data_IF_202865355749
#
_entry.id   IF_202865355749
#
_cell.length_a   1.000
_cell.length_b   1.000
_cell.length_c   1.000
_cell.angle_alpha   90.00
_cell.angle_beta   90.00
_cell.angle_gamma   90.00
#
_symmetry.space_group_name_H-M   'P 1'
#
loop_
_entity.id
_entity.type
_entity.pdbx_description
1 polymer ?
#
# COMPACT_ATOMS: atom_id res chain seq x y z
N UNK A 1 -109.85 21.62 21.32
CA UNK A 1 -108.06 21.54 20.07
C UNK A 1 -106.73 21.33 21.14
N UNK A 2 -107.19 21.50 22.62
CA UNK A 2 -105.85 20.93 23.27
C UNK A 2 -105.33 19.10 23.03
N UNK A 3 -106.38 18.96 22.94
CA UNK A 3 -106.03 16.97 22.66
C UNK A 3 -105.09 17.04 21.45
N UNK A 4 -104.62 17.63 20.35
CA UNK A 4 -103.97 17.47 19.19
C UNK A 4 -102.11 17.61 19.50
N UNK A 5 -102.28 18.85 20.27
CA UNK A 5 -101.25 19.23 20.48
C UNK A 5 -100.42 18.68 21.61
N UNK A 6 -100.94 18.37 22.49
CA UNK A 6 -100.12 17.10 23.72
C UNK A 6 -100.23 15.90 22.84
N UNK A 7 -100.88 15.38 22.26
CA UNK A 7 -100.22 14.29 21.33
C UNK A 7 -99.40 14.78 20.45
N UNK A 8 -98.92 15.42 19.72
CA UNK A 8 -97.81 16.07 19.02
C UNK A 8 -96.84 16.34 20.00
N UNK A 9 -96.98 16.78 21.09
CA UNK A 9 -95.53 17.05 21.86
C UNK A 9 -95.21 15.54 22.91
N UNK A 10 -96.27 14.85 23.06
CA UNK A 10 -95.62 13.64 23.45
C UNK A 10 -95.14 12.48 22.65
N UNK A 11 -95.36 12.50 21.05
CA UNK A 11 -94.61 12.13 20.03
C UNK A 11 -93.35 12.80 19.97
N UNK A 12 -93.16 13.82 19.89
CA UNK A 12 -92.03 14.49 19.87
C UNK A 12 -90.77 14.39 21.14
N UNK A 13 -91.75 14.48 22.03
CA UNK A 13 -90.35 14.38 23.38
C UNK A 13 -90.44 12.47 23.10
N UNK A 14 -91.30 10.91 23.28
CA UNK A 14 -90.76 9.67 22.25
C UNK A 14 -89.91 9.84 21.47
N UNK A 15 -90.04 10.46 20.38
CA UNK A 15 -89.27 10.28 19.01
C UNK A 15 -87.98 11.31 19.62
N UNK A 16 -87.57 12.12 20.29
CA UNK A 16 -86.51 13.19 21.01
C UNK A 16 -85.75 11.85 22.02
N UNK A 17 -86.55 11.20 22.84
CA UNK A 17 -85.73 10.42 23.47
C UNK A 17 -85.25 8.84 23.16
N UNK A 18 -85.68 8.70 21.72
CA UNK A 18 -85.48 7.56 21.21
C UNK A 18 -84.14 8.01 20.40
N UNK A 19 -84.31 9.15 19.80
CA UNK A 19 -82.98 9.61 19.04
C UNK A 19 -81.62 10.13 20.00
N UNK A 20 -82.54 10.44 21.03
CA UNK A 20 -81.32 10.36 22.41
C UNK A 20 -80.63 9.30 22.86
N UNK A 21 -81.03 8.23 23.18
CA UNK A 21 -80.69 6.69 23.14
C UNK A 21 -80.14 6.02 21.87
N UNK A 22 -80.31 6.53 20.68
CA UNK A 22 -79.51 5.73 19.70
C UNK A 22 -78.27 6.47 19.85
N UNK A 23 -78.23 7.74 19.46
CA UNK A 23 -77.40 8.79 19.55
C UNK A 23 -76.55 8.43 20.64
N UNK A 24 -76.67 8.03 22.11
CA UNK A 24 -75.91 7.63 23.03
C UNK A 24 -75.65 6.12 22.78
N UNK A 25 -76.48 5.25 22.23
CA UNK A 25 -75.80 4.19 21.96
C UNK A 25 -73.94 3.80 20.98
N UNK A 26 -74.97 4.61 19.71
CA UNK A 26 -73.61 4.63 18.73
C UNK A 26 -72.68 5.35 19.76
N UNK A 27 -72.87 6.83 20.13
CA UNK A 27 -71.62 6.92 21.17
C UNK A 27 -70.84 6.09 21.84
N UNK A 28 -71.28 5.09 22.47
CA UNK A 28 -71.26 4.59 23.53
C UNK A 28 -69.72 3.38 22.27
N UNK A 29 -70.66 2.78 21.58
CA UNK A 29 -69.76 1.60 20.42
C UNK A 29 -68.65 2.51 20.10
N UNK A 30 -68.68 3.96 19.68
CA UNK A 30 -67.75 4.69 19.22
C UNK A 30 -66.29 4.85 19.95
N UNK A 31 -66.94 5.13 21.69
CA UNK A 31 -65.89 5.07 22.51
C UNK A 31 -64.83 4.01 22.80
N UNK A 32 -66.20 2.82 22.63
CA UNK A 32 -65.53 1.48 22.69
C UNK A 32 -64.19 0.64 21.62
N UNK A 33 -64.81 0.90 20.30
CA UNK A 33 -63.84 1.10 19.19
C UNK A 33 -62.90 2.12 19.17
N UNK A 34 -62.91 3.10 19.87
CA UNK A 34 -61.44 3.94 19.62
C UNK A 34 -60.52 3.33 20.83
N UNK A 35 -61.44 2.95 22.17
CA UNK A 35 -60.57 2.29 23.10
C UNK A 35 -59.68 0.69 22.48
N UNK A 36 -60.79 -0.24 21.55
CA UNK A 36 -59.99 -1.21 21.10
C UNK A 36 -58.29 -0.76 20.61
N UNK A 37 -58.45 0.40 19.53
CA UNK A 37 -58.13 1.02 18.22
C UNK A 37 -56.80 1.42 19.11
N UNK A 38 -56.90 1.83 20.31
CA UNK A 38 -55.88 2.68 21.47
C UNK A 38 -55.25 1.06 21.53
N UNK A 39 -55.61 0.67 21.77
CA UNK A 39 -55.05 -1.05 22.12
C UNK A 39 -53.98 -1.27 21.47
N UNK A 40 -54.48 -1.32 20.55
CA UNK A 40 -53.93 -2.24 19.13
C UNK A 40 -52.99 -1.57 18.56
N UNK A 41 -52.87 -0.18 18.59
CA UNK A 41 -51.74 0.76 18.54
C UNK A 41 -50.75 0.63 19.71
N UNK A 42 -51.02 0.79 20.87
CA UNK A 42 -49.74 0.39 22.09
C UNK A 42 -49.12 -0.89 21.98
N UNK A 43 -50.33 -2.39 21.51
CA UNK A 43 -49.46 -2.91 21.19
C UNK A 43 -48.57 -3.46 19.80
N UNK A 44 -48.92 -2.94 19.05
CA UNK A 44 -47.74 -2.85 17.61
C UNK A 44 -46.90 -1.75 18.17
N UNK A 45 -46.93 -0.51 18.67
CA UNK A 45 -45.56 0.04 19.20
C UNK A 45 -44.89 -0.53 20.36
N UNK A 46 -45.46 -1.36 20.96
CA UNK A 46 -44.09 -2.61 21.62
C UNK A 46 -43.95 -3.23 20.88
N UNK A 47 -44.92 -3.64 19.94
CA UNK A 47 -44.09 -4.60 18.73
C UNK A 47 -43.02 -4.08 18.01
N UNK A 48 -43.30 -3.11 17.63
CA UNK A 48 -42.09 -2.47 16.80
C UNK A 48 -40.69 -1.98 17.47
N UNK A 49 -40.52 -1.66 18.72
CA UNK A 49 -39.68 -1.52 19.76
C UNK A 49 -38.91 -2.73 19.92
N UNK A 50 -39.44 -3.77 20.37
CA UNK A 50 -39.05 -5.33 19.83
C UNK A 50 -38.30 -5.57 18.83
N UNK A 51 -38.53 -4.96 17.71
CA UNK A 51 -38.07 -5.90 16.52
C UNK A 51 -37.08 -4.73 16.29
N UNK A 52 -37.20 -3.01 16.52
CA UNK A 52 -36.04 -2.79 16.51
C UNK A 52 -34.79 -2.93 17.20
N UNK A 53 -35.09 -3.41 18.60
CA UNK A 53 -34.14 -3.96 19.34
C UNK A 53 -33.11 -5.51 19.11
N UNK A 54 -34.32 -6.06 18.33
CA UNK A 54 -33.69 -7.67 17.49
C UNK A 54 -32.87 -7.04 16.69
N UNK A 55 -33.17 -5.59 15.56
CA UNK A 55 -32.16 -5.53 14.62
C UNK A 55 -31.00 -5.04 15.55
N UNK A 56 -30.87 -3.95 16.45
CA UNK A 56 -29.73 -4.00 16.86
C UNK A 56 -28.61 -4.93 17.69
N UNK A 57 -29.56 -6.07 17.94
CA UNK A 57 -28.67 -6.89 18.48
C UNK A 57 -28.21 -8.14 17.53
N UNK A 58 -29.07 -8.16 16.25
CA UNK A 58 -28.17 -8.64 15.09
C UNK A 58 -27.25 -8.25 14.74
N UNK A 59 -27.22 -6.82 14.26
CA UNK A 59 -26.39 -6.21 13.74
C UNK A 59 -24.70 -5.55 14.90
N UNK A 60 -25.06 -6.27 15.71
CA UNK A 60 -24.12 -6.10 16.74
C UNK A 60 -23.43 -7.50 17.05
N UNK A 61 -23.99 -8.84 16.45
CA UNK A 61 -23.72 -9.88 16.35
C UNK A 61 -23.01 -10.00 15.17
N UNK A 62 -23.64 -9.30 14.28
CA UNK A 62 -23.22 -9.77 12.77
C UNK A 62 -21.58 -8.79 13.14
N UNK A 63 -21.69 -7.62 13.27
CA UNK A 63 -19.98 -6.59 13.48
C UNK A 63 -18.99 -8.05 14.29
N UNK A 64 -19.77 -8.29 15.23
CA UNK A 64 -18.75 -9.11 16.16
C UNK A 64 -18.28 -10.51 15.66
N UNK A 65 -19.29 -11.07 14.69
CA UNK A 65 -18.88 -12.26 13.86
C UNK A 65 -17.39 -12.21 12.92
N UNK A 66 -17.63 -10.96 12.02
CA UNK A 66 -16.70 -10.06 11.30
C UNK A 66 -15.66 -10.22 11.74
N UNK A 67 -15.64 -9.40 13.36
CA UNK A 67 -14.10 -9.02 13.89
C UNK A 67 -13.34 -10.53 14.38
N UNK A 68 -14.45 -11.36 14.76
CA UNK A 68 -13.88 -12.93 14.97
C UNK A 68 -13.16 -13.29 13.89
N UNK A 69 -13.99 -13.41 13.09
CA UNK A 69 -13.32 -13.89 12.06
C UNK A 69 -12.16 -13.04 11.01
N UNK A 70 -12.05 -12.30 10.94
CA UNK A 70 -11.28 -11.45 10.46
C UNK A 70 -9.62 -11.78 11.72
N UNK A 71 -9.92 -11.42 12.77
CA UNK A 71 -8.93 -11.94 14.04
C UNK A 71 -8.36 -13.13 13.56
N UNK A 72 -8.86 -14.47 13.59
CA UNK A 72 -8.80 -16.03 13.07
C UNK A 72 -7.91 -15.84 11.64
N UNK A 73 -8.31 -15.11 10.65
CA UNK A 73 -7.99 -15.32 9.30
C UNK A 73 -6.52 -14.45 10.03
N UNK A 74 -6.52 -13.17 10.69
CA UNK A 74 -4.73 -12.44 10.88
C UNK A 74 -4.09 -13.37 11.71
N UNK A 75 -4.21 -14.24 12.51
CA UNK A 75 -3.69 -15.65 13.08
C UNK A 75 -3.15 -16.71 12.09
N UNK A 76 -3.90 -16.72 11.28
CA UNK A 76 -3.43 -17.85 10.17
C UNK A 76 -2.20 -16.71 9.13
N UNK A 77 -2.62 -15.97 8.69
CA UNK A 77 -1.21 -14.66 7.77
C UNK A 77 0.06 -14.33 8.74
N UNK A 78 -0.14 -14.28 9.91
CA UNK A 78 1.16 -14.44 10.74
C UNK A 78 2.11 -15.90 11.30
N UNK A 79 1.22 -16.77 11.08
CA UNK A 79 1.90 -18.44 11.41
C UNK A 79 2.22 -18.54 10.10
N UNK A 80 1.39 -17.82 8.83
CA UNK A 80 2.12 -18.45 7.54
C UNK A 80 3.48 -17.32 7.06
N UNK A 81 3.51 -16.08 7.75
CA UNK A 81 4.68 -15.35 8.07
C UNK A 81 5.80 -15.49 8.79
N UNK A 82 5.60 -16.27 10.03
CA UNK A 82 6.51 -17.05 10.63
C UNK A 82 6.72 -18.28 9.87
N UNK A 83 6.44 -19.05 9.86
CA UNK A 83 6.57 -20.55 8.94
C UNK A 83 7.60 -20.30 8.09
N UNK A 84 7.83 -19.01 7.04
CA UNK A 84 8.11 -18.47 6.38
C UNK A 84 9.57 -18.19 6.42
N UNK A 85 9.52 -17.33 7.89
CA UNK A 85 10.96 -16.77 8.05
C UNK A 85 11.92 -18.04 8.53
N UNK A 86 10.83 -18.66 9.35
CA UNK A 86 11.69 -19.80 9.73
C UNK A 86 12.62 -20.66 8.85
N UNK A 87 11.91 -20.63 7.69
CA UNK A 87 12.50 -21.50 6.67
C UNK A 87 13.55 -20.46 5.96
N UNK A 88 13.17 -19.55 5.91
CA UNK A 88 14.26 -18.56 5.20
C UNK A 88 15.61 -18.65 5.68
N UNK A 89 15.71 -18.54 7.26
CA UNK A 89 16.63 -18.77 8.17
C UNK A 89 17.91 -19.59 7.54
N UNK A 90 17.46 -21.28 7.54
CA UNK A 90 18.83 -22.25 7.16
C UNK A 90 19.02 -21.79 5.64
N UNK A 91 18.34 -21.24 4.80
CA UNK A 91 18.75 -20.79 3.47
C UNK A 91 19.75 -19.30 3.61
N UNK A 92 19.40 -18.63 4.45
CA UNK A 92 20.27 -17.46 4.38
C UNK A 92 22.03 -18.32 5.02
N UNK A 93 21.87 -18.97 6.26
CA UNK A 93 23.33 -19.60 6.87
C UNK A 93 23.82 -20.31 5.48
N UNK A 94 23.24 -20.99 4.57
CA UNK A 94 23.60 -21.33 3.49
C UNK A 94 23.90 -20.89 2.17
N UNK A 95 23.20 -19.86 2.32
CA UNK A 95 23.78 -18.01 1.35
C UNK A 95 25.51 -18.29 2.04
N UNK A 96 25.42 -17.59 3.13
CA UNK A 96 26.36 -16.76 3.91
C UNK A 96 27.76 -17.75 3.65
N UNK A 97 27.41 -19.32 4.03
CA UNK A 97 28.41 -20.25 4.13
C UNK A 97 28.96 -20.14 2.26
N UNK A 98 27.99 -19.94 1.84
CA UNK A 98 28.69 -20.11 0.04
C UNK A 98 29.66 -18.82 -0.21
N UNK A 99 28.78 -17.58 -0.03
CA UNK A 99 29.78 -16.63 0.00
C UNK A 99 31.24 -16.25 0.53
N UNK A 100 31.49 -16.72 1.94
CA UNK A 100 32.68 -17.04 2.98
C UNK A 100 33.58 -17.69 1.85
N UNK A 101 32.94 -19.01 1.27
CA UNK A 101 33.88 -19.99 0.45
C UNK A 101 33.92 -19.38 -1.30
N UNK A 102 33.26 -18.30 -1.75
CA UNK A 102 33.81 -17.65 -2.93
C UNK A 102 34.60 -16.68 -2.20
N UNK A 103 34.51 -15.93 -1.26
CA UNK A 103 35.70 -14.59 -0.65
C UNK A 103 37.31 -15.76 -0.11
N UNK A 104 36.81 -16.92 0.56
CA UNK A 104 38.03 -17.52 0.81
C UNK A 104 38.82 -18.00 -0.68
N UNK A 105 38.20 -18.22 -1.83
CA UNK A 105 38.51 -18.93 -3.16
C UNK A 105 39.06 -17.43 -3.70
N UNK A 106 38.65 -16.60 -3.97
CA UNK A 106 39.26 -15.37 -4.12
C UNK A 106 40.37 -14.91 -3.72
N UNK A 107 40.41 -14.85 -2.09
CA UNK A 107 41.66 -14.30 -1.38
C UNK A 107 42.95 -15.31 -1.92
N UNK A 108 42.35 -16.71 -2.29
CA UNK A 108 43.71 -17.55 -2.09
C UNK A 108 44.37 -17.61 -3.38
N UNK A 109 43.38 -17.22 -4.42
CA UNK A 109 43.82 -16.78 -6.15
C UNK A 109 44.74 -15.64 -6.27
N UNK A 110 44.31 -14.82 -4.98
CA UNK A 110 45.17 -13.02 -5.01
C UNK A 110 46.32 -13.15 -3.91
N UNK A 111 46.07 -14.40 -3.25
CA UNK A 111 47.57 -14.63 -2.22
C UNK A 111 49.08 -15.22 -3.47
N UNK A 112 48.22 -16.07 -4.34
CA UNK A 112 49.16 -17.41 -4.89
C UNK A 112 48.78 -17.20 -6.46
N UNK A 113 49.25 -15.63 -6.92
CA UNK A 113 49.07 -15.77 -8.23
C UNK A 113 49.81 -16.96 -9.06
N UNK A 114 48.64 -17.46 -10.48
CA UNK A 114 49.03 -18.97 -10.75
C UNK A 114 48.58 -20.21 -10.85
N UNK A 115 47.79 -20.27 -9.37
CA UNK A 115 47.37 -21.31 -8.99
C UNK A 115 46.12 -21.83 -9.69
N UNK A 116 45.83 -20.91 -10.49
CA UNK A 116 44.60 -21.51 -11.28
C UNK A 116 45.11 -21.82 -12.86
N UNK A 117 46.24 -21.49 -13.30
CA UNK A 117 47.18 -21.96 -14.29
C UNK A 117 47.27 -23.39 -13.94
N UNK A 118 48.15 -23.54 -12.52
CA UNK A 118 48.55 -24.70 -11.96
C UNK A 118 47.17 -26.06 -12.14
N UNK A 119 45.91 -25.12 -11.36
CA UNK A 119 44.97 -26.39 -11.56
C UNK A 119 44.65 -26.97 -12.45
N UNK A 120 44.45 -25.69 -13.99
CA UNK A 120 44.35 -26.24 -15.21
C UNK A 120 45.35 -26.92 -16.01
N UNK A 121 46.74 -26.60 -15.51
CA UNK A 121 47.84 -27.98 -16.05
C UNK A 121 47.29 -28.98 -14.84
N UNK A 122 47.28 -28.92 -14.01
CA UNK A 122 47.02 -30.47 -13.18
C UNK A 122 45.70 -31.47 -14.16
N UNK A 123 44.61 -30.46 -14.46
CA UNK A 123 43.33 -31.17 -14.91
C UNK A 123 43.83 -32.01 -15.96
N UNK A 124 44.34 -31.19 -17.06
CA UNK A 124 44.75 -31.00 -18.48
C UNK A 124 45.90 -32.59 -18.22
N UNK A 125 46.71 -32.55 -17.81
CA UNK A 125 47.65 -33.63 -17.21
C UNK A 125 46.59 -35.32 -16.91
N UNK A 126 46.08 -34.79 -15.85
CA UNK A 126 44.58 -35.86 -15.28
C UNK A 126 44.54 -36.55 -16.10
N UNK A 127 43.48 -36.05 -17.12
CA UNK A 127 42.77 -36.33 -18.42
C UNK A 127 43.67 -37.09 -19.56
N UNK A 128 44.91 -37.12 -19.95
CA UNK A 128 46.00 -37.30 -20.68
C UNK A 128 46.88 -38.24 -20.34
N UNK A 129 46.83 -38.76 -18.63
CA UNK A 129 47.75 -39.26 -17.88
C UNK A 129 48.61 -40.10 -18.64
N UNK A 130 47.40 -41.05 -18.57
CA UNK A 130 48.18 -42.58 -19.19
C UNK A 130 48.65 -42.50 -20.73
N UNK A 131 48.08 -41.78 -21.57
CA UNK A 131 48.92 -41.51 -23.17
C UNK A 131 50.34 -40.88 -22.78
N UNK A 132 50.21 -39.51 -22.09
CA UNK A 132 51.38 -39.20 -21.93
C UNK A 132 52.59 -39.79 -20.95
N UNK A 133 52.19 -40.50 -20.03
CA UNK A 133 53.07 -41.47 -19.30
C UNK A 133 53.47 -42.98 -19.93
N UNK A 134 52.73 -43.07 -20.97
CA UNK A 134 53.26 -44.20 -22.28
C UNK A 134 54.38 -43.76 -23.15
N UNK A 135 54.48 -42.83 -23.11
CA UNK A 135 55.06 -42.11 -24.45
C UNK A 135 56.54 -41.65 -23.96
N UNK A 136 56.64 -41.93 -22.46
CA UNK A 136 58.18 -41.42 -21.98
C UNK A 136 59.14 -42.86 -21.17
N UNK A 137 60.11 -42.53 -21.11
CA UNK A 137 60.55 -43.46 -20.62
C UNK A 137 60.86 -43.42 -18.62
N UNK A 138 61.07 -44.65 -18.92
CA UNK A 138 61.09 -44.93 -17.09
C UNK A 138 61.31 -43.60 -15.90
N UNK A 139 62.71 -43.33 -16.31
CA UNK A 139 63.52 -42.23 -15.25
C UNK A 139 62.50 -41.01 -15.72
N UNK A 140 62.10 -40.28 -17.02
CA UNK A 140 61.58 -39.14 -16.65
C UNK A 140 59.81 -39.51 -16.26
N UNK A 141 59.60 -40.60 -16.98
CA UNK A 141 57.88 -41.17 -16.00
C UNK A 141 57.68 -40.51 -13.79
N UNK A 142 59.14 -41.10 -13.71
CA UNK A 142 58.82 -41.11 -12.25
C UNK A 142 59.31 -39.40 -11.55
N UNK A 143 59.90 -39.32 -12.63
CA UNK A 143 60.29 -37.63 -12.42
C UNK A 143 59.05 -36.50 -12.67
N UNK A 144 58.56 -36.82 -13.54
CA UNK A 144 57.14 -35.97 -14.11
C UNK A 144 55.90 -36.69 -12.81
N UNK A 145 56.06 -37.56 -12.07
CA UNK A 145 54.90 -38.03 -11.12
C UNK A 145 55.51 -37.40 -10.33
N UNK A 146 56.28 -37.48 -9.77
CA UNK A 146 56.91 -36.72 -8.97
C UNK A 146 56.48 -35.31 -8.64
N UNK A 147 56.57 -34.32 -9.78
CA UNK A 147 56.74 -33.03 -10.25
C UNK A 147 54.83 -32.86 -9.85
N UNK A 148 54.32 -33.93 -10.58
CA UNK A 148 52.64 -33.80 -10.37
C UNK A 148 52.10 -34.22 -8.88
N UNK A 149 52.84 -34.44 -7.79
CA UNK A 149 52.44 -34.86 -6.71
C UNK A 149 52.65 -33.39 -6.24
N UNK A 150 54.07 -32.95 -6.06
CA UNK A 150 54.30 -31.60 -5.32
C UNK A 150 52.94 -30.66 -6.49
N UNK A 151 53.00 -30.70 -7.19
CA UNK A 151 51.39 -29.65 -7.66
C UNK A 151 50.54 -29.90 -7.23
N UNK A 152 49.82 -30.94 -7.03
CA UNK A 152 48.82 -31.65 -6.54
C UNK A 152 48.49 -31.17 -5.10
N UNK A 153 49.68 -31.34 -4.21
CA UNK A 153 49.41 -30.93 -2.72
C UNK A 153 49.68 -29.02 -2.94
N UNK A 154 50.30 -28.92 -3.86
CA UNK A 154 50.09 -27.05 -3.90
C UNK A 154 48.28 -26.78 -4.44
N UNK A 155 47.82 -26.73 -5.05
CA UNK A 155 46.51 -26.89 -5.36
C UNK A 155 45.92 -27.45 -4.36
N UNK A 156 45.95 -28.20 -3.79
CA UNK A 156 44.76 -29.22 -2.93
C UNK A 156 43.96 -28.44 -2.29
N UNK A 157 44.24 -27.21 -1.50
CA UNK A 157 42.90 -26.30 -1.17
C UNK A 157 42.23 -25.52 -1.45
N UNK A 158 42.58 -25.15 -3.40
CA UNK A 158 41.56 -24.89 -4.30
C UNK A 158 40.71 -25.80 -4.57
N UNK A 159 41.16 -27.02 -4.86
CA UNK A 159 40.08 -28.32 -5.68
C UNK A 159 39.36 -28.68 -3.87
N UNK A 160 39.65 -28.37 -2.65
CA UNK A 160 38.61 -28.56 -1.64
C UNK A 160 37.78 -27.45 -1.66
N UNK A 161 38.03 -26.12 -1.86
CA UNK A 161 36.94 -25.17 -1.95
C UNK A 161 35.94 -25.30 -3.00
N UNK A 162 37.00 -25.46 -4.37
CA UNK A 162 35.88 -25.56 -5.28
C UNK A 162 34.77 -26.98 -5.34
N UNK A 163 35.56 -27.68 -4.70
CA UNK A 163 34.29 -28.99 -4.26
C UNK A 163 33.06 -28.64 -3.25
N UNK A 164 33.54 -28.27 -2.25
CA UNK A 164 32.98 -27.15 -1.46
C UNK A 164 31.26 -26.83 -2.23
N UNK A 165 32.08 -25.82 -2.75
CA UNK A 165 31.54 -25.08 -3.95
C UNK A 165 30.96 -25.06 -4.57
N UNK A 166 30.83 -26.65 -5.21
CA UNK A 166 29.97 -27.27 -6.54
C UNK A 166 29.00 -28.04 -5.44
N UNK A 167 28.86 -28.79 -4.19
CA UNK A 167 28.45 -28.96 -2.86
C UNK A 167 27.08 -28.26 -2.54
N UNK A 168 27.69 -26.82 -2.56
CA UNK A 168 26.62 -25.74 -1.86
C UNK A 168 25.95 -25.40 -3.28
N UNK A 169 26.24 -25.74 -4.21
CA UNK A 169 25.90 -24.91 -5.55
C UNK A 169 24.51 -25.85 -6.07
N UNK A 170 24.23 -27.12 -5.27
CA UNK A 170 23.41 -27.65 -5.54
C UNK A 170 21.82 -27.05 -5.02
N UNK A 171 21.52 -26.59 -6.28
CA UNK A 171 20.42 -25.73 -5.87
C UNK A 171 19.06 -26.56 -4.64
N UNK A 172 19.05 -25.69 -3.78
CA UNK A 172 17.91 -25.74 -3.03
C UNK A 172 17.19 -24.24 -3.24
N UNK A 173 16.11 -24.82 -2.75
CA UNK A 173 14.69 -23.57 -3.37
C UNK A 173 13.69 -23.75 -1.81
N UNK A 174 13.86 -22.24 -1.89
CA UNK A 174 12.81 -21.81 -0.75
C UNK A 174 11.40 -21.21 -1.52
N UNK A 175 10.33 -21.45 -0.91
CA UNK A 175 8.96 -20.53 -1.64
C UNK A 175 8.88 -19.10 0.00
N UNK A 176 8.82 -18.30 -0.89
CA UNK A 176 8.59 -17.08 0.26
C UNK A 176 7.39 -16.88 0.06
N UNK A 177 6.11 -17.06 1.24
CA UNK A 177 4.62 -16.41 1.00
C UNK A 177 4.55 -15.01 1.28
N UNK A 178 4.30 -13.80 0.65
CA UNK A 178 3.98 -12.48 0.91
C UNK A 178 2.80 -12.00 1.24
N UNK A 179 2.01 -11.01 1.70
CA UNK A 179 0.89 -10.68 1.65
C UNK A 179 0.86 -9.53 0.91
N UNK A 180 -0.53 -9.17 0.06
CA UNK A 180 -0.92 -7.91 -0.44
C UNK A 180 -2.25 -7.28 0.06
N UNK A 181 -1.63 -6.46 0.70
CA UNK A 181 -3.12 -5.18 0.85
C UNK A 181 -3.30 -4.39 -0.71
N UNK A 182 -4.04 -4.18 -0.72
CA UNK A 182 -4.11 -3.23 -1.67
C UNK A 182 -5.66 -1.93 -1.28
N UNK A 183 -5.59 -0.93 -1.54
CA UNK A 183 -6.16 0.17 -0.93
C UNK A 183 -7.59 0.46 -1.70
N UNK A 184 -8.36 -0.08 -1.62
CA UNK A 184 -9.59 0.53 -2.79
C UNK A 184 -9.82 2.12 -3.00
N UNK A 185 -9.09 2.74 -2.17
CA UNK A 185 -9.86 4.02 -2.09
C UNK A 185 -8.32 4.82 -1.97
N UNK A 186 -6.96 4.39 -1.98
CA UNK A 186 -6.15 5.41 -1.70
C UNK A 186 -4.68 5.30 -3.33
N UNK A 187 -5.07 4.42 -3.82
CA UNK A 187 -3.46 3.73 -5.26
C UNK A 187 -2.55 3.50 -4.21
N UNK A 188 -2.69 3.28 -3.10
CA UNK A 188 -1.45 2.80 -2.20
C UNK A 188 -1.71 0.48 -2.33
N UNK A 189 -0.80 0.37 -1.88
CA UNK A 189 -0.62 -0.94 -1.87
C UNK A 189 0.43 -1.27 -1.29
N UNK A 190 0.23 -2.42 -0.58
CA UNK A 190 1.46 -2.92 1.04
C UNK A 190 1.93 -3.87 0.50
N UNK A 191 3.05 -4.45 -0.25
CA UNK A 191 3.85 -5.73 0.36
C UNK A 191 4.00 -6.36 1.22
N UNK A 192 4.03 -7.02 2.30
CA UNK A 192 4.52 -7.65 3.49
C UNK A 192 5.60 -9.16 3.11
N UNK A 193 6.50 -8.65 3.57
CA UNK A 193 7.38 -10.07 3.46
C UNK A 193 7.88 -10.35 4.67
N UNK A 194 7.86 -11.73 4.32
CA UNK A 194 8.23 -13.09 5.78
C UNK A 194 9.60 -12.45 6.55
N UNK A 195 10.02 -11.34 6.22
CA UNK A 195 11.32 -10.77 6.96
C UNK A 195 10.96 -10.24 8.45
N UNK A 196 11.84 -10.11 9.39
CA UNK A 196 11.29 -9.28 10.83
C UNK A 196 11.87 -8.09 10.84
N UNK A 197 10.87 -7.14 11.02
CA UNK A 197 11.53 -5.91 10.63
C UNK A 197 12.86 -5.18 11.62
N UNK A 198 13.48 -5.82 12.56
CA UNK A 198 14.04 -5.96 13.76
C UNK A 198 15.49 -6.70 12.67
N UNK A 199 14.55 -7.39 12.09
CA UNK A 199 16.61 -7.85 11.28
C UNK A 199 17.14 -7.19 10.26
N UNK A 200 16.20 -5.54 10.05
CA UNK A 200 17.20 -4.51 9.31
C UNK A 200 18.18 -3.85 10.04
N UNK A 201 18.05 -3.60 10.85
CA UNK A 201 18.65 -2.62 11.69
C UNK A 201 20.15 -3.26 11.95
N UNK A 202 20.49 -4.78 11.97
CA UNK A 202 21.43 -5.21 12.68
C UNK A 202 22.91 -5.65 11.39
N UNK A 203 24.28 -5.23 11.79
CA UNK A 203 25.03 -5.32 11.16
C UNK A 203 25.86 -6.79 11.29
N UNK A 204 25.14 -7.95 10.21
CA UNK A 204 25.94 -9.30 10.21
C UNK A 204 25.33 -9.43 9.41
N UNK A 205 26.38 -10.52 8.88
CA UNK A 205 26.39 -11.17 7.69
C UNK A 205 24.99 -11.85 7.29
N UNK A 206 24.31 -12.14 7.97
CA UNK A 206 22.54 -12.86 7.76
C UNK A 206 21.75 -11.61 7.45
N UNK A 207 22.16 -10.92 8.17
CA UNK A 207 21.35 -9.39 7.68
C UNK A 207 21.74 -8.81 7.24
N UNK A 208 22.55 -8.51 6.12
CA UNK A 208 22.78 -8.14 5.12
C UNK A 208 22.45 -8.61 3.83
N UNK A 209 22.19 -10.03 3.86
CA UNK A 209 21.43 -10.71 2.98
C UNK A 209 19.89 -10.82 3.03
N UNK A 210 19.47 -10.77 4.12
CA UNK A 210 17.78 -10.36 4.71
C UNK A 210 17.72 -8.78 3.86
N UNK A 211 18.20 -7.90 4.24
CA UNK A 211 18.61 -6.72 3.54
C UNK A 211 18.41 -6.84 1.70
N UNK A 212 19.16 -7.73 0.94
CA UNK A 212 19.38 -7.66 -0.10
C UNK A 212 18.22 -8.19 -0.65
N UNK A 213 17.76 -9.40 0.19
CA UNK A 213 16.64 -9.88 -0.45
C UNK A 213 15.31 -8.88 -0.39
N UNK A 214 15.43 -7.51 0.63
CA UNK A 214 14.21 -6.73 0.08
C UNK A 214 14.68 -5.71 -0.72
N UNK A 215 15.89 -5.32 -1.13
CA UNK A 215 16.31 -4.45 -1.83
C UNK A 215 15.68 -5.34 -3.60
N UNK A 216 16.43 -6.24 -3.80
CA UNK A 216 16.05 -7.13 -4.73
C UNK A 216 14.38 -7.27 -5.52
N UNK A 217 13.57 -6.77 -4.45
CA UNK A 217 12.04 -7.27 -4.13
C UNK A 217 11.92 -5.60 -4.98
N UNK A 218 12.17 -4.45 -3.88
CA UNK A 218 12.33 -3.12 -4.03
C UNK A 218 12.52 -2.54 -5.99
N UNK A 219 13.73 -3.41 -6.24
CA UNK A 219 14.55 -3.82 -7.84
C UNK A 219 13.38 -4.26 -8.77
N UNK A 220 12.84 -5.40 -7.87
CA UNK A 220 11.87 -5.52 -9.42
C UNK A 220 10.60 -4.72 -9.74
N UNK A 221 9.88 -4.38 -8.57
CA UNK A 221 9.25 -3.16 -8.39
C UNK A 221 9.17 -2.13 -9.00
N UNK A 222 10.28 -1.79 -9.15
CA UNK A 222 10.86 -0.52 -9.38
C UNK A 222 11.29 -0.89 -10.94
N UNK A 223 11.78 -1.84 -11.63
CA UNK A 223 11.61 -2.51 -12.96
C UNK A 223 10.34 -2.90 -13.58
N UNK A 224 9.16 -3.30 -12.57
CA UNK A 224 7.71 -3.38 -13.03
C UNK A 224 7.31 -1.97 -13.45
N UNK A 225 7.53 -0.86 -12.65
CA UNK A 225 7.14 0.01 -12.92
C UNK A 225 7.44 1.46 -14.60
N UNK A 226 8.40 0.65 -15.08
CA UNK A 226 8.80 0.65 -16.77
C UNK A 226 7.89 0.41 -17.86
N UNK A 227 6.64 -0.59 -17.24
CA UNK A 227 5.74 -1.21 -18.21
C UNK A 227 4.16 -0.64 -18.36
N UNK A 228 4.21 -0.80 -19.58
CA UNK A 228 2.95 0.02 -19.54
C UNK A 228 1.25 0.14 -18.46
N UNK A 229 1.63 -1.30 -17.90
CA UNK A 229 0.48 -1.57 -16.58
C UNK A 229 0.88 -0.69 -15.31
N UNK A 230 1.51 0.16 -15.26
CA UNK A 230 1.89 0.06 -13.77
C UNK A 230 2.47 1.62 -13.70
N UNK A 231 2.03 2.54 -13.04
CA UNK A 231 2.27 4.09 -12.76
C UNK A 231 2.69 4.05 -11.13
N UNK A 232 3.93 3.83 -11.28
CA UNK A 232 4.55 3.86 -9.87
C UNK A 232 5.29 5.25 -9.57
N UNK A 233 5.03 6.11 -8.84
CA UNK A 233 4.99 7.32 -8.14
C UNK A 233 5.69 7.29 -6.76
N UNK A 234 6.12 6.12 -5.94
CA UNK A 234 7.26 5.92 -4.44
C UNK A 234 7.13 4.24 -4.38
N UNK A 235 8.02 4.00 -3.38
CA UNK A 235 8.35 3.26 -2.64
C UNK A 235 9.03 3.06 -1.50
N UNK A 236 8.54 2.88 -0.25
CA UNK A 236 8.31 3.27 1.12
C UNK A 236 8.42 1.90 2.31
N UNK A 237 9.59 1.26 2.87
CA UNK A 237 9.47 0.20 3.85
C UNK A 237 8.67 1.14 4.80
N UNK A 238 8.12 0.11 5.71
CA UNK A 238 7.33 0.45 6.91
C UNK A 238 7.12 -1.20 7.05
N UNK A 239 7.05 -0.99 8.31
CA UNK A 239 6.09 -2.15 9.50
C UNK A 239 4.98 -2.76 9.24
N UNK A 240 4.33 -3.64 9.16
CA UNK A 240 3.38 -4.39 9.53
C UNK A 240 3.34 -5.63 10.67
N UNK A 241 2.94 -5.58 11.74
CA UNK A 241 3.10 -6.24 12.72
C UNK A 241 4.59 -7.45 13.22
N UNK A 242 5.30 -6.13 12.77
CA UNK A 242 7.20 -6.75 13.00
C UNK A 242 7.74 -7.30 11.89
N UNK A 243 7.24 -7.11 10.54
CA UNK A 243 7.76 -7.78 9.61
C UNK A 243 7.61 -6.52 8.55
N UNK A 244 8.39 -6.58 7.70
CA UNK A 244 8.97 -5.99 6.45
C UNK A 244 7.90 -5.43 5.95
N UNK A 245 7.34 -4.17 5.36
CA UNK A 245 6.18 -4.38 4.41
C UNK A 245 6.50 -3.00 3.17
N UNK A 246 6.83 -3.16 2.04
CA UNK A 246 7.19 -2.41 0.78
C UNK A 246 5.75 -1.96 0.34
N UNK A 247 5.37 -0.39 1.02
CA UNK A 247 4.73 0.32 0.40
C UNK A 247 5.37 1.15 -1.00
N UNK A 248 4.03 0.90 -1.41
CA UNK A 248 3.56 1.04 -3.27
C UNK A 248 2.72 2.27 -3.25
N UNK A 249 3.35 3.61 -3.49
CA UNK A 249 1.91 4.41 -4.29
C UNK A 249 2.00 4.33 -6.10
N UNK A 250 1.14 3.21 -6.26
CA UNK A 250 1.05 2.92 -7.82
C UNK A 250 -0.31 2.91 -8.28
N UNK A 251 -0.83 2.67 -9.72
CA UNK A 251 -1.60 3.08 -10.24
C UNK A 251 -1.66 1.93 -10.94
N UNK A 252 -2.67 0.90 -11.09
CA UNK A 252 -2.21 -0.65 -11.78
C UNK A 252 -3.73 -0.58 -12.98
N UNK A 253 -3.21 -0.68 -14.07
CA UNK A 253 -4.11 -0.39 -15.15
C UNK A 253 -4.19 -1.10 -15.87
N UNK A 254 -3.27 -2.86 -16.07
CA UNK A 254 -3.81 -4.18 -16.33
C UNK A 254 -4.81 -4.86 -15.92
N UNK A 255 -5.15 -5.90 -16.61
CA UNK A 255 -6.38 -7.09 -16.54
C UNK A 255 -6.07 -7.87 -15.99
N UNK A 256 -4.94 -8.59 -15.42
CA UNK A 256 -4.23 -9.60 -14.55
C UNK A 256 -4.72 -8.76 -13.11
N UNK A 257 -4.95 -9.91 -12.21
CA UNK A 257 -4.67 -9.46 -10.61
C UNK A 257 -3.64 -9.13 -10.79
N UNK A 258 -3.70 -7.76 -9.67
CA UNK A 258 -2.39 -7.28 -8.84
C UNK A 258 -1.18 -7.86 -8.68
N UNK A 259 -1.79 -9.54 -7.40
CA UNK A 259 -0.92 -10.08 -6.80
C UNK A 259 0.10 -11.41 -8.18
N UNK A 260 -1.22 -11.92 -9.29
CA UNK A 260 -0.05 -12.33 -10.41
C UNK A 260 0.90 -11.66 -11.19
N UNK A 261 0.47 -10.24 -11.54
CA UNK A 261 1.22 -9.84 -12.13
C UNK A 261 2.76 -9.27 -11.55
N UNK A 262 2.30 -8.99 -9.87
CA UNK A 262 3.57 -8.61 -9.12
C UNK A 262 4.32 -10.10 -8.94
N UNK A 263 4.09 -10.95 -8.84
CA UNK A 263 4.42 -12.27 -8.74
C UNK A 263 5.36 -13.19 -9.52
N UNK A 264 4.97 -12.98 -11.16
CA UNK A 264 5.16 -12.90 -12.24
C UNK A 264 6.69 -12.31 -12.50
N UNK A 265 6.69 -10.72 -11.96
CA UNK A 265 7.59 -9.41 -12.13
C UNK A 265 8.61 -9.83 -11.00
N UNK A 266 8.16 -9.90 -10.08
CA UNK A 266 9.21 -10.18 -9.10
C UNK A 266 10.09 -11.84 -9.12
N UNK A 267 9.73 -12.74 -9.97
CA UNK A 267 9.98 -14.03 -10.12
C UNK A 267 11.13 -14.00 -11.10
N UNK A 268 10.80 -13.02 -12.86
CA UNK A 268 11.36 -12.98 -13.26
C UNK A 268 12.77 -11.98 -13.06
N UNK A 269 12.69 -11.19 -12.53
CA UNK A 269 13.57 -10.55 -11.92
C UNK A 269 15.07 -11.29 -11.23
N UNK A 270 14.55 -12.43 -10.20
CA UNK A 270 14.98 -12.82 -9.36
C UNK A 270 15.65 -14.49 -10.03
N UNK A 271 14.89 -14.35 -11.20
CA UNK A 271 15.95 -15.37 -12.04
C UNK A 271 17.16 -14.76 -12.78
N UNK A 272 17.38 -13.54 -13.32
CA UNK A 272 17.66 -12.76 -13.16
C UNK A 272 19.51 -12.43 -12.42
N UNK A 273 18.46 -11.94 -11.54
CA UNK A 273 19.41 -11.36 -10.08
C UNK A 273 19.00 -11.90 -9.08
N UNK A 274 19.78 -13.28 -8.76
CA UNK A 274 19.07 -14.13 -7.25
C UNK A 274 19.99 -13.50 -6.43
N UNK A 275 18.80 -13.00 -5.14
CA UNK A 275 19.55 -12.55 -4.17
C UNK A 275 20.40 -13.20 -3.19
N UNK A 276 19.79 -14.46 -2.73
CA UNK A 276 20.31 -15.57 -2.10
C UNK A 276 21.36 -16.75 -3.16
N UNK A 277 22.07 -16.81 -3.70
CA UNK A 277 23.52 -17.39 -4.42
C UNK A 277 23.30 -18.36 -3.67
N UNK A 278 23.27 -20.05 -3.88
CA UNK A 278 23.15 -20.55 -4.63
C UNK A 278 21.57 -21.25 -4.87
N UNK A 279 20.83 -20.73 -3.55
CA UNK A 279 19.35 -21.13 -3.07
C UNK A 279 18.58 -19.99 -4.32
N UNK A 280 17.66 -20.51 -4.82
CA UNK A 280 16.68 -20.67 -5.98
C UNK A 280 15.37 -19.87 -5.11
N UNK A 281 14.79 -19.03 -4.64
CA UNK A 281 13.82 -17.99 -4.00
C UNK A 281 12.58 -17.91 -4.93
N UNK A 282 11.35 -18.60 -4.99
CA UNK A 282 10.23 -18.75 -5.50
C UNK A 282 9.38 -17.45 -4.37
N UNK A 283 8.40 -17.10 -5.14
CA UNK A 283 7.47 -15.91 -4.29
C UNK A 283 6.01 -16.32 -4.43
N UNK A 284 4.83 -16.52 -3.50
CA UNK A 284 3.66 -16.41 -3.07
C UNK A 284 2.99 -15.30 -2.86
N UNK A 285 2.42 -14.30 -3.32
CA UNK A 285 1.80 -13.10 -3.37
C UNK A 285 0.02 -13.98 -2.60
N UNK A 286 -0.08 -13.38 -1.63
CA UNK A 286 -1.17 -13.95 -1.02
C UNK A 286 -2.50 -12.46 -0.57
N UNK A 287 -3.51 -11.74 -1.41
CA UNK A 287 -4.21 -10.97 -0.88
C UNK A 287 -4.80 -10.59 0.30
N UNK A 288 -4.91 -9.87 0.55
CA UNK A 288 -5.26 -9.53 2.39
C UNK A 288 -6.27 -8.49 2.33
N UNK A 289 -7.54 -8.83 2.92
CA UNK A 289 -8.56 -7.41 3.01
C UNK A 289 -7.87 -6.26 3.74
N UNK A 290 -8.75 -5.37 4.36
CA UNK A 290 -8.71 -4.11 5.23
C UNK A 290 -9.07 -4.61 6.60
N UNK A 291 -9.62 -5.44 6.87
CA UNK A 291 -9.60 -6.05 8.27
C UNK A 291 -8.41 -6.09 8.61
N UNK A 292 -7.69 -7.72 7.95
CA UNK A 292 -6.41 -8.33 8.11
C UNK A 292 -5.09 -7.14 8.36
N UNK A 293 -5.63 -6.41 7.18
CA UNK A 293 -4.62 -5.13 7.60
C UNK A 293 -4.55 -4.12 8.28
N UNK A 294 -5.65 -3.82 8.82
CA UNK A 294 -5.69 -2.78 10.16
C UNK A 294 -5.50 -3.65 11.22
N UNK A 295 -5.60 -5.00 11.50
CA UNK A 295 -4.90 -5.46 12.47
C UNK A 295 -3.28 -5.66 12.86
N UNK A 296 -3.00 -5.92 11.64
CA UNK A 296 -1.58 -6.05 11.84
C UNK A 296 -0.85 -4.73 12.26
N UNK A 297 -1.49 -3.78 11.58
CA UNK A 297 -1.25 -2.28 11.72
C UNK A 297 -1.71 -1.44 13.66
N UNK A 298 -2.53 -1.96 13.79
CA UNK A 298 -2.79 -2.32 15.53
C UNK A 298 -1.50 -2.88 16.28
N UNK A 299 -1.20 -3.85 15.64
CA UNK A 299 -0.03 -4.66 16.13
C UNK A 299 1.25 -4.64 15.95
N UNK A 300 1.92 -3.44 15.34
CA UNK A 300 3.07 -3.23 14.82
C UNK A 300 3.78 -2.42 16.18
N UNK A 301 4.64 -1.82 16.16
CA UNK A 301 5.49 -1.61 17.14
C UNK A 301 4.84 0.43 17.29
N UNK A 302 4.86 0.61 18.51
CA UNK A 302 4.44 1.56 18.71
C UNK A 302 5.42 2.55 18.61
N UNK A 303 5.32 3.29 17.17
CA UNK A 303 6.77 4.27 16.80
C UNK A 303 6.73 3.95 15.21
N UNK A 304 6.38 2.81 14.29
CA UNK A 304 6.45 2.56 13.39
C UNK A 304 5.45 3.01 12.53
N UNK A 305 3.62 3.08 12.79
CA UNK A 305 2.74 3.29 12.01
C UNK A 305 1.97 3.91 13.06
N UNK A 306 1.80 5.07 12.66
CA UNK A 306 1.15 6.20 13.62
C UNK A 306 -0.66 5.73 13.76
N UNK A 307 -1.17 5.18 14.02
CA UNK A 307 -2.21 4.62 15.07
C UNK A 307 -3.43 5.63 14.02
N UNK A 308 -3.99 4.52 13.28
CA UNK A 308 -5.18 5.27 12.44
C UNK A 308 -6.17 5.90 13.45
N UNK A 309 -6.40 7.46 13.27
CA UNK A 309 -7.56 7.63 14.31
C UNK A 309 -8.63 7.05 13.55
N UNK A 310 -9.34 6.50 14.75
CA UNK A 310 -10.72 5.64 14.58
C UNK A 310 -11.81 6.96 14.89
N UNK A 311 -12.09 7.56 13.59
CA UNK A 311 -13.35 8.60 13.42
C UNK A 311 -13.95 8.08 12.76
N UNK A 312 -14.80 6.79 12.76
CA UNK A 312 -16.11 6.47 12.47
C UNK A 312 -17.34 7.50 13.86
N UNK A 313 -17.21 8.29 13.40
CA UNK A 313 -18.44 9.87 13.92
C UNK A 313 -18.28 10.83 13.07
N UNK A 314 -18.31 11.12 12.32
CA UNK A 314 -18.71 12.47 11.55
C UNK A 314 -18.78 12.93 10.13
N UNK A 315 -18.62 12.31 9.01
CA UNK A 315 -18.93 12.30 7.67
C UNK A 315 -19.95 12.92 6.95
N UNK A 316 -21.45 12.75 7.83
CA UNK A 316 -22.83 12.75 6.92
C UNK A 316 -22.80 14.26 6.19
N UNK A 317 -22.18 15.26 6.66
CA UNK A 317 -21.69 16.20 6.10
C UNK A 317 -21.10 16.86 4.90
N UNK A 318 -19.85 16.25 4.39
CA UNK A 318 -18.73 16.29 4.18
C UNK A 318 -19.23 15.78 2.63
N UNK A 319 -20.15 14.71 2.70
CA UNK A 319 -19.88 13.72 1.56
C UNK A 319 -20.46 14.55 -0.21
N UNK A 320 -21.60 15.47 0.33
CA UNK A 320 -22.32 16.27 -0.87
C UNK A 320 -21.38 17.02 -1.69
N UNK A 321 -20.77 17.75 -0.89
CA UNK A 321 -19.74 18.65 -1.00
C UNK A 321 -18.59 18.14 -2.15
N UNK A 322 -18.30 16.94 -1.90
CA UNK A 322 -17.49 16.33 -2.25
C UNK A 322 -17.67 15.48 -3.73
N UNK A 323 -19.21 15.34 -3.57
CA UNK A 323 -20.02 14.27 -4.97
C UNK A 323 -20.49 15.69 -6.11
N UNK A 324 -20.12 17.10 -5.85
CA UNK A 324 -20.19 17.83 -6.81
C UNK A 324 -19.43 18.29 -7.32
N UNK A 325 -18.06 17.87 -6.67
CA UNK A 325 -16.69 18.20 -7.09
C UNK A 325 -16.54 16.88 -8.40
N UNK A 326 -17.08 16.00 -8.64
CA UNK A 326 -17.20 14.70 -10.07
C UNK A 326 -17.71 15.06 -11.04
N UNK A 327 -18.67 16.33 -10.95
CA UNK A 327 -19.40 16.73 -12.07
C UNK A 327 -18.41 18.24 -12.75
N UNK A 328 -17.84 18.81 -11.82
CA UNK A 328 -17.76 20.09 -11.72
C UNK A 328 -15.88 20.39 -12.60
N UNK A 329 -15.03 19.07 -11.86
CA UNK A 329 -13.28 19.13 -11.91
C UNK A 329 -13.09 19.38 -13.79
N UNK A 330 -12.72 19.90 -14.36
CA UNK A 330 -11.79 20.28 -15.37
C UNK A 330 -10.88 18.81 -15.59
N UNK A 331 -11.09 18.10 -14.37
CA UNK A 331 -9.98 16.80 -14.75
C UNK A 331 -8.90 17.13 -13.98
N UNK A 332 -8.68 18.27 -13.17
CA UNK A 332 -7.47 18.75 -12.72
C UNK A 332 -7.15 18.14 -10.81
N UNK A 333 -8.37 17.41 -10.26
CA UNK A 333 -8.32 17.20 -9.06
C UNK A 333 -9.53 16.22 -9.02
N UNK A 334 -9.50 15.00 -8.53
CA UNK A 334 -10.22 14.15 -8.11
C UNK A 334 -10.97 14.67 -6.40
N UNK A 335 -12.14 13.60 -6.13
CA UNK A 335 -12.62 13.64 -5.03
C UNK A 335 -11.86 13.18 -3.75
N UNK A 336 -10.68 12.26 -4.52
CA UNK A 336 -9.95 11.30 -3.54
C UNK A 336 -8.88 12.24 -2.87
N UNK A 337 -8.15 13.71 -3.69
CA UNK A 337 -7.56 14.88 -3.45
C UNK A 337 -7.78 15.50 -2.72
N UNK A 338 -9.17 15.61 -2.48
CA UNK A 338 -9.41 16.48 -1.98
C UNK A 338 -9.92 16.36 -0.24
N UNK A 339 -10.27 15.01 -0.47
CA UNK A 339 -10.25 14.15 0.74
C UNK A 339 -9.32 13.72 1.25
N UNK A 340 -7.98 14.18 0.69
CA UNK A 340 -6.24 13.96 0.97
C UNK A 340 -6.04 15.29 1.51
N UNK A 341 -6.60 16.35 1.17
CA UNK A 341 -5.92 17.78 1.49
C UNK A 341 -6.57 18.13 3.01
N UNK A 342 -8.26 17.01 3.15
CA UNK A 342 -8.75 17.53 4.43
C UNK A 342 -8.05 17.30 5.38
N UNK A 343 -7.17 15.77 5.33
CA UNK A 343 -7.04 14.66 6.36
C UNK A 343 -5.79 15.33 7.09
N UNK A 344 -5.72 15.22 8.35
CA UNK A 344 -4.54 15.77 9.49
C UNK A 344 -3.22 15.39 8.84
N UNK A 345 -2.27 16.22 9.03
CA UNK A 345 -1.13 15.97 8.42
C UNK A 345 -0.38 14.63 9.46
N UNK A 346 -0.24 13.80 8.81
CA UNK A 346 0.98 12.45 9.75
C UNK A 346 2.60 12.95 9.52
N UNK A 347 3.03 13.81 10.33
CA UNK A 347 4.54 14.58 10.07
C UNK A 347 5.32 14.60 11.63
N UNK A 348 6.06 13.71 10.93
CA UNK A 348 7.17 14.36 12.93
C UNK A 348 7.13 15.61 12.98
N UNK A 349 7.26 15.78 14.17
CA UNK A 349 7.00 17.33 14.75
C UNK A 349 8.55 18.12 14.50
N UNK A 350 9.40 17.27 13.67
CA UNK A 350 10.34 18.52 13.04
C UNK A 350 10.21 18.30 12.16
N UNK A 351 8.90 17.73 11.27
CA UNK A 351 8.63 17.92 9.78
C UNK A 351 7.76 19.36 9.30
N UNK A 352 8.87 19.83 8.40
CA UNK A 352 8.43 21.01 7.78
C UNK A 352 7.01 20.94 6.67
N UNK A 353 6.11 19.55 6.51
CA UNK A 353 5.35 19.18 5.58
C UNK A 353 4.17 20.13 6.20
N UNK A 354 3.36 20.57 5.38
CA UNK A 354 2.03 21.23 5.91
C UNK A 354 0.91 20.90 4.90
N UNK A 355 -0.01 21.45 5.30
CA UNK A 355 -1.30 21.00 4.27
C UNK A 355 -1.13 21.65 3.10
N UNK A 356 -1.04 23.19 3.36
CA UNK A 356 -0.38 23.83 2.48
C UNK A 356 0.48 23.01 0.87
N UNK A 357 1.51 22.14 1.86
CA UNK A 357 2.71 21.65 1.00
C UNK A 357 1.89 20.58 0.62
N UNK A 358 1.09 19.71 0.59
CA UNK A 358 0.20 18.81 0.54
C UNK A 358 -0.33 19.28 -0.77
N UNK A 359 -1.23 20.35 -0.94
CA UNK A 359 -2.03 21.26 -1.89
C UNK A 359 -1.50 21.37 -2.89
N UNK A 360 -0.41 21.97 -2.90
CA UNK A 360 1.12 22.64 -3.74
C UNK A 360 1.64 21.51 -4.71
N UNK A 361 2.10 20.36 -3.88
CA UNK A 361 2.44 18.96 -4.72
C UNK A 361 1.53 18.49 -5.04
N UNK A 362 0.05 17.96 -4.98
CA UNK A 362 -1.25 17.63 -5.97
C UNK A 362 -0.86 18.19 -6.96
N UNK A 363 -1.35 19.77 -6.75
CA UNK A 363 -1.09 20.63 -8.16
C UNK A 363 -0.09 20.17 -8.86
N UNK A 364 1.18 20.34 -8.58
CA UNK A 364 2.19 20.30 -9.17
C UNK A 364 2.44 19.07 -9.89
N UNK A 365 2.07 17.87 -9.20
CA UNK A 365 2.02 16.56 -9.73
C UNK A 365 0.89 17.03 -11.57
N UNK A 366 0.08 17.49 -11.02
CA UNK A 366 -0.96 17.16 -12.17
C UNK A 366 -0.88 18.07 -13.14
N UNK A 367 0.10 19.42 -12.86
CA UNK A 367 0.60 20.16 -13.78
C UNK A 367 1.62 19.34 -14.50
N UNK A 368 2.96 18.98 -13.94
CA UNK A 368 3.55 17.70 -14.97
C UNK A 368 3.11 16.83 -15.31
N UNK A 369 1.84 16.46 -14.80
CA UNK A 369 1.17 14.99 -15.85
C UNK A 369 0.62 15.06 -17.04
N UNK A 370 -0.06 16.41 -17.10
CA UNK A 370 -0.68 17.52 -18.18
C UNK A 370 0.58 18.14 -19.19
N UNK A 371 1.56 18.02 -18.91
CA UNK A 371 2.59 18.75 -19.77
C UNK A 371 2.78 20.22 -19.52
N UNK A 372 2.05 20.67 -18.32
CA UNK A 372 1.80 22.26 -18.23
C UNK A 372 3.42 22.66 -17.80
N UNK A 373 4.47 22.79 -18.83
CA UNK A 373 5.75 22.89 -18.38
C UNK A 373 6.19 24.00 -19.46
N UNK A 374 6.83 25.55 -19.04
CA UNK A 374 7.29 26.32 -20.02
C UNK A 374 6.42 26.87 -20.97
N UNK A 375 6.24 26.17 -22.44
CA UNK A 375 5.21 26.81 -23.43
C UNK A 375 3.79 26.53 -23.13
N UNK A 376 3.71 24.95 -22.58
CA UNK A 376 2.36 24.07 -22.59
C UNK A 376 1.70 25.57 -21.18
N UNK A 377 0.55 26.11 -21.46
CA UNK A 377 0.23 26.82 -20.54
C UNK A 377 -1.10 26.44 -19.81
N UNK A 378 -1.87 26.81 -19.31
CA UNK A 378 -3.42 26.37 -18.57
C UNK A 378 -3.57 28.16 -18.03
N UNK A 379 -5.02 27.94 -18.43
CA UNK A 379 -5.80 29.25 -17.51
C UNK A 379 -5.97 29.20 -15.93
N UNK A 380 -4.88 29.93 -15.44
CA UNK A 380 -4.91 30.27 -13.92
C UNK A 380 -6.61 30.17 -13.54
N UNK A 381 -7.45 30.20 -13.73
CA UNK A 381 -8.53 29.98 -12.90
C UNK A 381 -9.03 28.75 -13.17
N UNK A 382 -8.63 28.20 -14.11
CA UNK A 382 -9.22 26.22 -14.19
C UNK A 382 -8.37 25.55 -13.24
N UNK A 383 -7.78 26.02 -12.28
CA UNK A 383 -6.50 25.31 -11.78
C UNK A 383 -7.44 25.45 -10.42
N UNK A 384 -8.49 26.13 -9.63
CA UNK A 384 -8.77 26.36 -8.50
C UNK A 384 -10.26 26.77 -8.22
N UNK A 385 -10.85 27.02 -9.37
CA UNK A 385 -12.47 27.85 -9.80
C UNK A 385 -13.37 26.41 -9.37
N UNK A 386 -12.82 25.20 -9.89
CA UNK A 386 -14.00 23.89 -10.03
C UNK A 386 -13.31 23.31 -8.27
N UNK A 387 -12.82 23.93 -7.49
CA UNK A 387 -12.54 23.29 -6.23
C UNK A 387 -13.96 24.08 -5.45
N UNK A 388 -14.49 23.28 -4.15
CA UNK A 388 -15.20 23.58 -3.31
C UNK A 388 -14.79 24.36 -2.58
N UNK A 389 -15.44 25.81 -2.04
CA UNK A 389 -15.58 26.93 -0.97
C UNK A 389 -15.05 26.06 0.46
N UNK A 390 -13.99 26.18 0.82
CA UNK A 390 -12.86 27.38 1.38
C UNK A 390 -11.65 26.88 0.49
N UNK A 391 -11.85 25.83 -0.04
CA UNK A 391 -10.84 25.25 -0.67
C UNK A 391 -9.77 25.83 -2.00
N UNK A 392 -10.96 26.48 -3.12
CA UNK A 392 -10.99 27.07 -4.07
C UNK A 392 -10.06 28.47 -3.37
N UNK A 393 -10.36 29.05 -2.51
CA UNK A 393 -9.62 30.59 -1.88
C UNK A 393 -8.04 29.79 -1.50
N UNK A 394 -8.02 28.88 -0.80
CA UNK A 394 -6.64 28.56 -0.30
C UNK A 394 -5.98 28.02 -1.46
N UNK A 395 -6.43 27.44 -2.65
CA UNK A 395 -5.54 26.87 -3.86
C UNK A 395 -5.27 28.16 -4.95
N UNK A 396 -6.19 29.18 -4.88
CA UNK A 396 -6.11 30.56 -5.55
C UNK A 396 -4.52 31.19 -5.15
N UNK A 397 -5.15 31.37 -3.87
CA UNK A 397 -3.71 31.99 -2.55
C UNK A 397 -2.07 31.29 -2.88
N UNK A 398 -2.21 29.73 -3.22
CA UNK A 398 -1.47 28.78 -3.44
C UNK A 398 -0.41 28.81 -4.72
N UNK A 399 -1.70 29.26 -5.45
CA UNK A 399 -1.20 29.75 -6.93
C UNK A 399 -0.46 31.26 -7.04
N UNK A 400 -1.04 31.77 -6.25
CA UNK A 400 -0.58 33.08 -6.43
C UNK A 400 1.41 33.38 -5.98
N UNK A 401 1.06 32.42 -4.63
CA UNK A 401 2.68 32.39 -4.11
C UNK A 401 3.41 31.49 -4.94
N UNK A 402 2.89 30.92 -5.73
CA UNK A 402 4.19 29.98 -6.84
C UNK A 402 4.21 30.91 -7.92
N UNK A 403 3.60 31.90 -8.74
CA UNK A 403 3.14 32.63 -9.41
C UNK A 403 5.05 33.68 -8.86
N UNK A 404 4.63 34.29 -7.90
CA UNK A 404 5.57 35.46 -7.11
C UNK A 404 6.76 35.10 -6.54
N UNK A 405 6.90 33.31 -6.18
CA UNK A 405 8.15 32.67 -6.03
C UNK A 405 8.60 31.95 -7.58
N UNK A 406 8.38 32.83 -8.40
CA UNK A 406 8.59 32.40 -9.92
C UNK A 406 8.84 30.62 -10.37
N UNK A 407 7.82 29.92 -9.59
CA UNK A 407 7.83 28.16 -9.83
C UNK A 407 6.85 28.53 -10.99
N UNK A 408 5.47 29.61 -10.85
CA UNK A 408 4.80 29.13 -11.90
C UNK A 408 5.41 30.92 -12.97
N UNK A 409 5.71 30.75 -13.93
CA UNK A 409 5.18 31.61 -14.67
C UNK A 409 3.77 32.08 -15.50
N UNK A 410 3.52 33.02 -14.97
CA UNK A 410 2.35 33.65 -15.71
C UNK A 410 3.08 34.12 -16.98
N UNK A 411 2.18 34.02 -17.78
CA UNK A 411 2.16 34.45 -19.41
C UNK A 411 1.22 35.35 -19.47
N UNK A 412 1.55 36.84 -19.55
CA UNK A 412 0.18 37.78 -20.60
C UNK A 412 -0.34 37.33 -21.58
N UNK A 413 -1.20 37.92 -22.15
CA UNK A 413 -2.28 37.25 -23.50
C UNK A 413 -2.02 36.56 -25.10
N UNK A 414 -2.24 35.59 -25.16
CA UNK A 414 -2.02 35.56 -26.80
C UNK A 414 -3.22 35.48 -27.32
N UNK A 415 -4.29 36.43 -27.89
CA UNK A 415 -5.70 35.96 -28.48
C UNK A 415 -7.09 36.43 -27.62
N UNK A 416 -8.14 36.61 -27.91
CA UNK A 416 -9.37 36.94 -27.45
C UNK A 416 -9.77 36.48 -25.90
N UNK A 417 -9.02 35.09 -25.80
CA UNK A 417 -9.57 34.88 -24.15
C UNK A 417 -9.20 35.43 -23.40
N UNK A 418 -9.97 35.50 -22.21
CA UNK A 418 -9.77 36.59 -21.24
C UNK A 418 -8.94 35.56 -19.96
N UNK A 419 -8.23 35.95 -18.99
CA UNK A 419 -7.54 35.46 -18.28
C UNK A 419 -5.94 35.26 -18.21
N UNK A 420 -5.34 35.21 -17.55
CA UNK A 420 -3.62 35.10 -16.84
C UNK A 420 -3.90 33.48 -17.26
N UNK A 421 -2.64 33.25 -18.25
CA UNK A 421 -2.24 31.70 -18.13
C UNK A 421 -0.94 31.47 -17.76
N UNK A 422 -0.93 30.90 -16.93
CA UNK A 422 0.06 29.82 -16.01
C UNK A 422 1.12 28.55 -16.46
N UNK A 423 2.26 28.36 -16.21
CA UNK A 423 2.83 27.24 -16.90
C UNK A 423 4.21 27.09 -15.87
N UNK A 424 4.62 25.77 -15.34
CA UNK A 424 5.52 25.35 -14.69
C UNK A 424 7.11 25.80 -15.54
N UNK A 425 7.45 26.96 -14.68
CA UNK A 425 9.06 26.97 -14.43
C UNK A 425 9.98 26.34 -15.45
N UNK A 426 10.46 25.95 -16.21
CA UNK A 426 11.55 25.03 -16.67
C UNK A 426 12.77 25.27 -15.95
N UNK A 427 12.92 26.22 -15.38
CA UNK A 427 14.59 26.56 -14.73
C UNK A 427 14.17 26.08 -12.90
N UNK A 428 12.90 25.73 -12.42
CA UNK A 428 13.13 25.19 -11.11
C UNK A 428 12.46 24.38 -11.02
N UNK A 429 12.70 23.01 -12.06
CA UNK A 429 12.13 21.90 -12.26
C UNK A 429 13.09 21.08 -11.17
N UNK A 430 13.95 21.11 -10.77
CA UNK A 430 14.66 20.53 -9.84
C UNK A 430 14.03 20.33 -8.74
N UNK A 431 13.65 21.88 -8.12
CA UNK A 431 13.20 22.26 -7.11
C UNK A 431 11.35 21.67 -7.08
N UNK A 432 11.05 21.48 -8.03
CA UNK A 432 9.61 20.88 -8.05
C UNK A 432 9.22 19.73 -8.13
N UNK A 433 11.09 18.87 -8.62
CA UNK A 433 10.80 17.38 -8.01
C UNK A 433 10.68 17.26 -6.64
N UNK A 434 11.89 18.17 -5.94
CA UNK A 434 12.21 17.88 -4.88
C UNK A 434 10.82 17.90 -3.82
N UNK A 435 10.02 19.03 -4.12
CA UNK A 435 8.71 19.10 -3.64
C UNK A 435 7.94 17.70 -3.90
N UNK A 436 7.67 17.13 -5.16
CA UNK A 436 6.80 16.05 -5.72
C UNK A 436 7.54 15.09 -4.78
N UNK A 437 8.64 15.34 -4.43
CA UNK A 437 9.61 13.81 -3.41
C UNK A 437 9.37 14.16 -1.82
N UNK A 438 8.35 15.27 -1.69
CA UNK A 438 8.06 15.91 -0.21
C UNK A 438 9.55 16.26 0.63
N UNK A 439 10.32 16.80 -0.05
CA UNK A 439 11.79 17.12 0.22
C UNK A 439 11.57 18.68 0.55
N UNK A 440 11.02 19.14 1.30
CA UNK A 440 11.25 21.07 1.86
C UNK A 440 12.43 21.31 2.11
N UNK A 441 13.45 21.91 0.55
CA UNK A 441 14.63 22.68 0.59
C UNK A 441 14.03 23.95 1.09
N UNK A 442 15.10 24.74 1.73
CA UNK A 442 14.95 25.92 1.84
C UNK A 442 13.94 27.01 1.05
N UNK A 443 14.52 26.77 -0.25
CA UNK A 443 13.46 27.15 -1.08
C UNK A 443 12.08 27.41 -0.97
N UNK A 444 11.47 25.75 -0.38
CA UNK A 444 9.98 25.62 -0.40
C UNK A 444 9.55 26.41 0.84
N UNK A 445 10.60 26.36 1.97
CA UNK A 445 10.30 27.02 3.40
C UNK A 445 9.14 28.25 3.41
N UNK A 446 9.65 29.13 2.58
CA UNK A 446 8.75 30.32 2.94
C UNK A 446 7.52 29.89 1.67
N UNK A 447 7.32 29.21 0.89
CA UNK A 447 6.31 28.61 -0.04
C UNK A 447 5.16 28.31 1.21
N UNK A 448 5.39 27.09 2.15
CA UNK A 448 4.42 26.06 2.47
C UNK A 448 4.87 26.18 4.28
N UNK A 449 5.64 27.32 4.71
CA UNK A 449 5.01 27.71 6.04
C UNK A 449 4.27 28.82 5.80
N UNK A 450 2.95 28.71 7.02
CA UNK A 450 2.08 29.58 7.60
C UNK A 450 2.69 31.04 7.42
N UNK A 451 2.25 31.83 7.16
CA UNK A 451 2.03 33.31 8.17
C UNK A 451 1.29 32.90 9.16
N UNK A 452 1.98 33.57 10.63
CA UNK A 452 1.65 32.82 11.91
C UNK A 452 -0.23 33.25 12.14
N UNK A 453 -1.17 32.51 12.31
CA UNK A 453 -2.17 33.13 13.20
C UNK A 453 -2.55 31.75 14.25
#
# INVERSE_FOLDING_TARGET
MESDLNRRLKALRDEQATSRRHIADECAELRDQRRAIQKEQLALQQRLNELLKLEQELEQAAIELERQSAKQRYELLIEALERCSHRLEPALNESCQYQELIAQRSALVESQPGLVDDLANYRAFEANRDEILANLPDFHRKGLLAAHSKLRQRIQPLVEIEKHIRQASRRSAVTLECLIYVDPHATEMFLTLPIPIATLDKDTPQHSLYRSVVESVQEALFEMAKTAEWELAALESNDWSGYVTIQMLAEYNGADKVSECLQQAIARHFEIYPPLPPIAITFQIISIGADEWNLGVENAAPGTVERRGNDSLGDSQSDEAIADLAERSNGWYSPNDVKSWRRPLKVTAESNWTRRARQIRTLLIRMVRKGTIGVNRVNHEALWQPLPSPLDEIMKENINRLIEKHVLTAHERIGDAEGISVSLNPAVLEEVQNMINRTITPFWEDIVRNEAY
#
